data_IF_740348514304
#
_entry.id   IF_740348514304
#
_cell.length_a   1.000
_cell.length_b   1.000
_cell.length_c   1.000
_cell.angle_alpha   90.00
_cell.angle_beta   90.00
_cell.angle_gamma   90.00
#
_symmetry.space_group_name_H-M   'P 1'
#
loop_
_entity.id
_entity.type
_entity.pdbx_description
1 polymer ?
#
# COMPACT_ATOMS: atom_id res chain seq x y z
N UNK A 1 -42.24 -7.43 14.39
CA UNK A 1 -42.01 -6.35 14.98
C UNK A 1 -41.62 -5.43 13.83
N UNK A 2 -42.16 -4.40 13.29
CA UNK A 2 -41.08 -3.46 12.67
C UNK A 2 -40.67 -2.52 13.30
N UNK A 3 -39.28 -2.98 13.59
CA UNK A 3 -38.32 -1.63 15.13
C UNK A 3 -38.21 -0.50 13.84
N UNK A 4 -38.95 0.65 14.31
CA UNK A 4 -38.81 1.68 13.22
C UNK A 4 -37.79 2.51 14.12
N UNK A 5 -36.58 2.58 13.46
CA UNK A 5 -35.56 3.59 13.80
C UNK A 5 -35.70 5.09 13.54
N UNK A 6 -35.67 5.71 15.08
CA UNK A 6 -35.42 7.03 14.47
C UNK A 6 -34.36 7.66 14.88
N UNK A 7 -33.36 8.65 13.63
CA UNK A 7 -32.55 9.39 13.48
C UNK A 7 -32.67 10.50 14.36
N UNK A 8 -31.61 11.40 14.55
CA UNK A 8 -31.79 12.94 15.22
C UNK A 8 -31.45 13.43 14.13
N UNK A 9 -31.97 15.29 14.07
CA UNK A 9 -31.79 15.79 13.15
C UNK A 9 -29.95 16.01 13.13
N UNK A 10 -29.49 16.12 14.08
CA UNK A 10 -28.08 16.56 14.17
C UNK A 10 -27.14 15.37 13.08
N UNK A 11 -27.84 14.21 13.58
CA UNK A 11 -27.00 13.06 12.87
C UNK A 11 -27.30 12.80 11.45
N UNK A 12 -28.67 13.22 10.95
CA UNK A 12 -29.06 13.25 9.55
C UNK A 12 -27.93 14.35 8.81
N UNK A 13 -28.44 15.57 9.17
CA UNK A 13 -27.20 16.61 9.14
C UNK A 13 -25.38 16.29 8.58
N UNK A 14 -25.21 15.41 9.64
CA UNK A 14 -23.65 14.76 9.39
C UNK A 14 -23.36 13.68 8.40
N UNK A 15 -24.77 12.90 8.02
CA UNK A 15 -24.24 12.34 7.30
C UNK A 15 -24.37 12.95 5.74
N UNK A 16 -25.57 13.67 5.52
CA UNK A 16 -25.70 14.87 4.33
C UNK A 16 -24.59 15.30 4.00
N UNK A 17 -23.94 16.04 4.84
CA UNK A 17 -22.65 17.10 4.87
C UNK A 17 -21.43 15.69 4.16
N UNK A 18 -21.13 14.81 5.28
CA UNK A 18 -20.31 13.52 4.21
C UNK A 18 -20.44 13.19 2.84
N UNK A 19 -21.55 13.30 2.38
CA UNK A 19 -22.25 13.21 0.88
C UNK A 19 -21.62 14.24 0.16
N UNK A 20 -22.08 15.92 0.43
CA UNK A 20 -21.52 16.74 -0.19
C UNK A 20 -20.42 17.53 0.10
N UNK A 21 -19.50 17.05 0.77
CA UNK A 21 -17.68 16.81 0.87
C UNK A 21 -17.44 15.57 -0.18
N UNK A 22 -18.18 14.97 -0.76
CA UNK A 22 -17.46 14.18 -1.56
C UNK A 22 -16.88 12.79 -1.11
N UNK A 23 -17.20 12.67 0.57
CA UNK A 23 -16.49 11.91 1.29
C UNK A 23 -16.99 10.27 0.92
N UNK A 24 -18.26 10.70 1.05
CA UNK A 24 -18.96 9.10 1.05
C UNK A 24 -20.09 9.25 -0.55
N UNK A 25 -20.45 8.31 -1.40
CA UNK A 25 -21.56 8.00 -2.24
C UNK A 25 -22.84 7.70 -1.20
N UNK A 26 -24.06 7.77 -1.71
CA UNK A 26 -25.08 7.64 -0.43
C UNK A 26 -25.10 5.94 -0.28
N UNK A 27 -24.54 5.09 -0.89
CA UNK A 27 -24.27 3.56 -0.63
C UNK A 27 -23.23 3.47 0.16
N UNK A 28 -22.17 4.00 0.31
CA UNK A 28 -20.69 3.92 1.12
C UNK A 28 -21.40 4.55 2.39
N UNK A 29 -21.80 6.07 2.53
CA UNK A 29 -22.56 6.39 3.89
C UNK A 29 -23.32 5.15 4.41
N UNK A 30 -24.45 4.78 3.77
CA UNK A 30 -25.21 3.99 4.80
C UNK A 30 -24.81 2.86 4.97
N UNK A 31 -23.49 2.39 5.04
CA UNK A 31 -22.91 0.90 4.97
C UNK A 31 -22.18 1.74 5.88
N UNK A 32 -21.41 2.90 6.18
CA UNK A 32 -19.91 3.69 6.96
C UNK A 32 -20.79 3.79 8.12
N UNK A 33 -22.32 4.45 8.31
CA UNK A 33 -22.78 4.94 9.50
C UNK A 33 -23.99 3.89 9.94
N UNK A 34 -24.44 2.55 9.00
CA UNK A 34 -24.30 1.62 10.00
C UNK A 34 -26.01 1.66 9.75
N UNK A 35 -26.79 2.31 8.67
CA UNK A 35 -27.98 2.54 8.52
C UNK A 35 -28.99 1.63 7.63
N UNK A 36 -30.34 1.30 8.20
CA UNK A 36 -30.19 -0.25 7.48
C UNK A 36 -31.33 0.70 6.33
N UNK A 37 -30.93 0.77 4.99
CA UNK A 37 -31.66 0.52 3.60
C UNK A 37 -31.08 2.35 2.93
N UNK A 38 -31.18 2.11 1.83
CA UNK A 38 -30.30 3.25 1.10
C UNK A 38 -31.59 4.00 0.46
N UNK A 39 -33.03 3.41 0.67
CA UNK A 39 -33.75 4.53 0.61
C UNK A 39 -34.16 5.83 1.95
N UNK A 40 -33.76 5.23 3.26
CA UNK A 40 -33.20 6.20 3.81
C UNK A 40 -32.47 7.30 3.71
N UNK A 41 -31.63 7.12 3.58
CA UNK A 41 -30.34 8.16 2.81
C UNK A 41 -31.45 8.93 1.90
N UNK A 42 -31.77 8.66 0.93
CA UNK A 42 -32.30 9.41 -0.41
C UNK A 42 -33.21 10.26 -0.08
N UNK A 43 -34.01 9.25 0.53
CA UNK A 43 -35.26 10.43 1.73
C UNK A 43 -35.39 11.61 2.34
N UNK A 44 -33.96 11.79 3.02
CA UNK A 44 -33.46 12.54 3.67
C UNK A 44 -32.82 13.89 2.64
N UNK A 45 -31.86 13.33 1.49
CA UNK A 45 -31.54 14.30 1.01
C UNK A 45 -32.74 15.03 -0.21
N UNK A 46 -33.62 13.86 -0.76
CA UNK A 46 -34.80 14.77 -1.00
C UNK A 46 -35.48 15.81 -0.20
N UNK A 47 -35.90 15.36 1.18
CA UNK A 47 -36.13 16.23 1.96
C UNK A 47 -35.25 17.40 2.56
N UNK A 48 -34.12 17.44 2.46
CA UNK A 48 -33.05 18.39 2.20
C UNK A 48 -32.64 19.60 0.80
N UNK A 49 -33.29 19.01 0.02
CA UNK A 49 -33.21 19.58 -1.44
C UNK A 49 -32.14 19.23 -1.70
N UNK A 50 -31.08 18.24 -1.83
CA UNK A 50 -30.02 17.67 -2.26
C UNK A 50 -30.33 16.37 -3.63
N UNK A 51 -31.12 16.89 -4.14
CA UNK A 51 -31.62 16.05 -5.01
C UNK A 51 -30.72 15.63 -6.23
N UNK A 52 -29.54 16.69 -6.68
CA UNK A 52 -28.15 16.68 -7.03
C UNK A 52 -27.61 15.79 -6.90
N UNK A 53 -27.34 15.15 -5.60
CA UNK A 53 -26.57 14.09 -5.32
C UNK A 53 -26.93 13.19 -4.92
N UNK A 54 -28.72 12.79 -5.51
CA UNK A 54 -28.91 11.23 -6.28
C UNK A 54 -28.61 10.80 -7.43
N UNK A 55 -27.82 10.04 -6.73
CA UNK A 55 -27.15 8.79 -8.12
C UNK A 55 -26.08 9.53 -8.38
N UNK A 56 -25.16 10.45 -7.54
CA UNK A 56 -23.84 11.06 -7.64
C UNK A 56 -22.98 10.13 -7.36
N UNK A 57 -22.25 8.87 -8.41
CA UNK A 57 -21.50 7.93 -8.04
C UNK A 57 -20.05 9.10 -7.92
N UNK A 58 -19.79 9.31 -6.33
CA UNK A 58 -18.56 9.53 -5.74
C UNK A 58 -17.66 8.64 -5.73
N UNK A 59 -16.66 9.33 -7.32
CA UNK A 59 -15.33 8.44 -7.16
C UNK A 59 -14.93 8.26 -6.58
N UNK A 60 -14.57 7.92 -5.18
CA UNK A 60 -13.68 7.71 -3.92
C UNK A 60 -12.75 6.47 -4.32
N UNK A 61 -13.24 5.49 -4.94
CA UNK A 61 -12.29 4.78 -5.64
C UNK A 61 -11.20 5.32 -6.98
N UNK A 62 -11.33 6.29 -7.36
CA UNK A 62 -10.24 7.13 -8.22
C UNK A 62 -9.06 7.20 -7.38
N UNK A 63 -9.28 8.05 -6.17
CA UNK A 63 -8.62 8.41 -5.61
C UNK A 63 -7.31 7.97 -4.32
N UNK A 64 -7.85 6.45 -4.32
CA UNK A 64 -7.25 5.75 -3.51
C UNK A 64 -6.05 4.71 -4.77
N UNK A 65 -6.76 4.83 -6.04
CA UNK A 65 -5.78 3.51 -7.27
C UNK A 65 -5.66 4.60 -7.83
N UNK A 66 -5.18 5.86 -7.36
CA UNK A 66 -4.08 6.79 -8.11
C UNK A 66 -3.01 6.72 -7.16
N UNK A 67 -3.93 6.85 -6.04
CA UNK A 67 -2.53 7.19 -5.00
C UNK A 67 -1.80 5.55 -5.10
N UNK A 68 -2.62 4.74 -4.84
CA UNK A 68 -1.66 3.02 -4.94
C UNK A 68 -1.00 3.13 -6.07
N UNK A 69 -1.26 3.65 -6.85
CA UNK A 69 -0.24 3.26 -8.54
C UNK A 69 0.88 4.29 -8.34
N UNK A 70 1.00 5.65 -8.08
CA UNK A 70 2.06 6.11 -7.22
C UNK A 70 2.87 5.52 -6.80
N UNK A 71 2.60 5.10 -5.32
CA UNK A 71 3.31 4.46 -4.36
C UNK A 71 3.62 3.13 -4.86
N UNK A 72 3.01 2.41 -5.79
CA UNK A 72 3.18 1.29 -6.44
C UNK A 72 5.15 1.47 -7.37
N UNK A 73 4.29 2.75 -8.01
CA UNK A 73 5.49 3.15 -8.88
C UNK A 73 6.63 4.07 -8.60
N UNK A 74 7.03 4.59 -7.16
CA UNK A 74 7.89 4.94 -6.30
C UNK A 74 8.37 3.77 -5.63
N UNK A 75 7.89 2.59 -5.32
CA UNK A 75 8.48 1.31 -4.89
C UNK A 75 9.43 0.52 -5.82
N UNK A 76 8.66 0.68 -7.45
CA UNK A 76 9.05 0.14 -8.24
C UNK A 76 10.87 0.84 -8.98
N UNK A 77 10.46 2.16 -8.49
CA UNK A 77 11.68 2.90 -8.61
C UNK A 77 12.93 2.67 -7.34
N UNK A 78 12.65 2.53 -6.18
CA UNK A 78 13.03 2.17 -5.12
C UNK A 78 13.86 0.49 -5.42
N UNK A 79 13.51 -0.03 -5.93
CA UNK A 79 13.34 -1.55 -5.69
C UNK A 79 15.23 -1.52 -7.16
N UNK A 80 14.67 -1.26 -8.11
CA UNK A 80 15.35 -0.79 -9.36
C UNK A 80 16.75 -0.14 -9.19
N UNK A 81 16.25 0.70 -8.60
CA UNK A 81 17.82 1.53 -7.83
C UNK A 81 18.68 0.49 -6.82
N UNK A 82 18.23 0.28 -5.68
CA UNK A 82 18.72 -1.01 -5.20
C UNK A 82 19.40 -2.44 -5.93
N UNK A 83 18.38 -3.30 -6.85
CA UNK A 83 19.11 -3.78 -7.83
C UNK A 83 20.10 -3.30 -8.39
N UNK A 84 20.34 -2.42 -9.41
CA UNK A 84 21.59 -1.78 -9.90
C UNK A 84 22.74 -1.46 -9.11
N UNK A 85 22.75 -0.80 -7.91
CA UNK A 85 23.67 -0.94 -7.08
C UNK A 85 24.46 -2.39 -6.45
N UNK A 86 23.50 -3.22 -6.37
CA UNK A 86 24.26 -4.91 -5.92
C UNK A 86 24.47 -5.33 -7.33
N UNK A 87 23.49 -4.87 -8.11
CA UNK A 87 24.39 -5.70 -9.70
C UNK A 87 25.84 -5.37 -10.10
N UNK A 88 25.85 -3.65 -10.01
CA UNK A 88 27.58 -3.11 -10.51
C UNK A 88 28.47 -3.92 -9.12
N UNK A 89 27.95 -4.12 -8.04
CA UNK A 89 28.86 -4.68 -6.89
C UNK A 89 28.81 -5.73 -7.07
N UNK A 90 28.05 -7.06 -7.75
CA UNK A 90 28.33 -8.22 -8.21
C UNK A 90 29.28 -8.68 -9.48
N UNK A 91 28.89 -7.40 -10.48
CA UNK A 91 29.91 -7.30 -11.30
C UNK A 91 31.45 -6.97 -11.16
N UNK A 92 31.40 -6.38 -10.41
CA UNK A 92 32.75 -5.69 -9.32
C UNK A 92 33.58 -7.18 -8.74
N UNK A 93 32.46 -7.46 -7.92
CA UNK A 93 33.38 -8.63 -7.18
C UNK A 93 34.15 -9.68 -8.23
N UNK A 94 32.77 -10.00 -9.16
CA UNK A 94 33.35 -11.11 -10.15
C UNK A 94 34.06 -10.91 -10.90
N UNK A 95 34.67 -9.74 -11.31
CA UNK A 95 35.77 -9.03 -11.62
C UNK A 95 37.11 -8.75 -10.92
N UNK A 96 36.85 -8.96 -9.62
CA UNK A 96 38.02 -9.01 -8.52
C UNK A 96 38.78 -10.11 -9.14
N UNK A 97 37.58 -10.95 -8.59
CA UNK A 97 37.67 -12.92 -8.33
C UNK A 97 38.51 -13.50 -9.81
N UNK A 98 38.16 -12.80 -10.65
CA UNK A 98 38.96 -12.82 -11.96
C UNK A 98 40.09 -12.77 -12.23
N UNK A 99 40.12 -11.36 -11.74
CA UNK A 99 41.73 -10.88 -11.76
C UNK A 99 42.58 -11.15 -10.59
N UNK A 100 42.05 -11.81 -9.72
CA UNK A 100 43.37 -12.35 -8.65
C UNK A 100 43.71 -13.77 -8.79
N UNK A 101 43.31 -14.47 -9.71
CA UNK A 101 42.86 -15.78 -9.86
C UNK A 101 43.79 -15.70 -11.03
N UNK A 102 43.74 -14.77 -12.54
CA UNK A 102 44.53 -14.61 -13.61
C UNK A 102 46.02 -13.92 -12.84
N UNK A 103 46.04 -13.07 -12.21
CA UNK A 103 47.21 -12.19 -12.06
C UNK A 103 48.19 -12.75 -11.03
N UNK A 104 47.38 -13.15 -9.64
CA UNK A 104 48.00 -13.29 -8.69
C UNK A 104 48.00 -14.79 -8.08
N UNK A 105 47.53 -15.78 -9.44
CA UNK A 105 47.20 -17.04 -8.86
C UNK A 105 46.57 -17.32 -7.95
N UNK A 106 45.35 -16.40 -7.11
CA UNK A 106 44.72 -16.54 -5.86
C UNK A 106 43.37 -17.12 -6.29
N UNK A 107 43.40 -18.15 -5.57
CA UNK A 107 41.80 -18.69 -5.98
C UNK A 107 41.03 -18.10 -4.60
N UNK A 108 40.48 -16.86 -4.74
CA UNK A 108 40.16 -16.20 -3.62
C UNK A 108 38.92 -17.29 -3.29
N UNK A 109 37.47 -17.87 -4.26
CA UNK A 109 36.67 -18.80 -3.35
C UNK A 109 37.24 -19.52 -2.51
N UNK A 110 38.04 -20.33 -3.00
CA UNK A 110 38.65 -21.79 -2.19
C UNK A 110 39.24 -20.87 -0.75
N UNK A 111 40.08 -19.51 -0.53
CA UNK A 111 40.85 -19.33 0.41
C UNK A 111 39.49 -18.81 0.99
N UNK A 112 38.44 -17.87 0.94
CA UNK A 112 37.27 -17.84 1.76
C UNK A 112 36.68 -18.94 2.19
N UNK A 113 36.47 -19.88 2.26
CA UNK A 113 35.91 -21.39 2.27
C UNK A 113 36.62 -22.10 3.32
N UNK A 114 38.09 -21.52 2.86
CA UNK A 114 38.85 -22.34 3.96
C UNK A 114 39.10 -21.35 5.29
N UNK A 115 39.05 -20.41 5.01
CA UNK A 115 39.24 -18.97 6.56
C UNK A 115 37.66 -18.96 7.41
N UNK A 116 36.85 -19.46 6.50
CA UNK A 116 35.54 -19.48 7.14
C UNK A 116 34.84 -20.70 8.42
N UNK A 117 35.72 -22.01 7.76
CA UNK A 117 35.75 -23.21 8.34
C UNK A 117 36.98 -23.15 9.12
N UNK A 118 37.46 -22.52 9.40
CA UNK A 118 39.06 -22.20 10.37
C UNK A 118 38.17 -21.30 11.35
N UNK A 119 37.69 -20.53 11.08
CA UNK A 119 36.62 -19.86 11.70
C UNK A 119 35.83 -19.93 12.85
N UNK A 120 34.90 -20.82 12.54
CA UNK A 120 33.80 -21.74 12.60
C UNK A 120 34.40 -22.67 13.45
N UNK A 121 35.66 -23.54 13.79
CA UNK A 121 35.69 -24.53 14.30
C UNK A 121 36.42 -23.78 15.71
N UNK A 122 37.21 -22.72 15.47
CA UNK A 122 37.67 -21.97 16.84
C UNK A 122 36.37 -21.48 17.47
N UNK A 123 35.02 -21.13 16.90
CA UNK A 123 33.92 -20.74 17.90
C UNK A 123 33.08 -21.87 18.49
N UNK A 124 33.68 -23.21 18.12
CA UNK A 124 33.13 -24.18 18.90
C UNK A 124 33.94 -25.19 19.37
N UNK A 125 35.19 -24.89 19.68
CA UNK A 125 36.05 -25.66 20.56
C UNK A 125 35.91 -24.63 21.62
N UNK A 126 35.31 -23.23 21.74
CA UNK A 126 35.67 -22.44 23.09
C UNK A 126 34.00 -22.35 23.64
#
# INVERSE_FOLDING_TARGET
MTTTTRYSEAFKRKVIQSIEDGKYNQTQAMKHYGIKGSVTVRGWLKKYGKNHLIGKIVRVETDNELNRLKEAEKKIRELEKALLDVTIENVLYKSLVKVAKRDLNMDLKKTMVISYRRIRMSFRES
#
